data_IF_389453545069
#
_entry.id   IF_389453545069
#
_cell.length_a   1.000
_cell.length_b   1.000
_cell.length_c   1.000
_cell.angle_alpha   90.00
_cell.angle_beta   90.00
_cell.angle_gamma   90.00
#
_symmetry.space_group_name_H-M   'P 1'
#
loop_
_entity.id
_entity.type
_entity.pdbx_description
1 polymer ?
#
# COMPACT_ATOMS: atom_id res chain seq x y z
N UNK A 1 24.50 6.92 -1.60
CA UNK A 1 23.18 5.66 -1.78
C UNK A 1 21.70 6.16 -1.60
N UNK A 2 21.45 7.80 -2.05
CA UNK A 2 20.34 7.86 -2.86
C UNK A 2 19.74 8.50 -4.07
N UNK A 3 18.99 7.67 -4.51
CA UNK A 3 18.80 8.12 -6.17
C UNK A 3 17.50 9.08 -5.79
N UNK A 4 17.12 9.84 -6.16
CA UNK A 4 15.73 10.78 -6.06
C UNK A 4 15.20 10.84 -8.36
N UNK A 5 14.52 9.94 -8.16
CA UNK A 5 13.29 9.76 -9.14
C UNK A 5 12.68 10.78 -9.38
N UNK A 6 13.09 12.02 -10.67
CA UNK A 6 12.67 13.12 -10.72
C UNK A 6 11.62 12.79 -12.59
N UNK A 7 11.47 11.64 -12.83
CA UNK A 7 10.68 11.48 -14.38
C UNK A 7 9.41 11.16 -14.07
N UNK A 8 8.80 11.13 -15.07
CA UNK A 8 7.33 10.82 -15.12
C UNK A 8 6.66 9.37 -15.51
N UNK A 9 7.79 9.13 -16.30
CA UNK A 9 7.57 7.90 -16.53
C UNK A 9 7.10 6.75 -16.42
N UNK A 10 6.88 6.71 -15.00
CA UNK A 10 7.30 5.46 -13.74
C UNK A 10 6.12 5.79 -12.58
N UNK A 11 4.77 5.42 -12.57
CA UNK A 11 4.54 5.51 -10.85
C UNK A 11 4.96 4.80 -10.35
N UNK A 12 4.65 5.73 -9.08
CA UNK A 12 5.11 4.66 -7.67
C UNK A 12 4.91 2.77 -7.77
N UNK A 13 3.82 2.57 -7.87
CA UNK A 13 3.54 1.26 -8.24
C UNK A 13 4.29 0.48 -9.17
N UNK A 14 4.57 1.04 -10.00
CA UNK A 14 6.56 0.80 -11.14
C UNK A 14 7.07 0.28 -10.88
N UNK A 15 7.75 0.87 -9.85
CA UNK A 15 8.56 1.04 -9.16
C UNK A 15 8.83 -0.44 -7.73
N UNK A 16 7.47 -0.21 -7.14
CA UNK A 16 7.48 -1.18 -5.97
C UNK A 16 7.97 -2.57 -6.35
N UNK A 17 7.95 -3.01 -7.07
CA UNK A 17 8.41 -4.79 -6.77
C UNK A 17 10.52 -5.03 -7.04
N UNK A 18 10.72 -3.58 -7.30
CA UNK A 18 12.22 -3.59 -6.91
C UNK A 18 12.38 -3.08 -5.47
N UNK A 19 11.52 -3.02 -4.77
CA UNK A 19 11.88 -2.54 -3.44
C UNK A 19 11.77 -3.84 -2.66
N UNK A 20 12.33 -3.62 -1.57
CA UNK A 20 12.04 -4.47 0.00
C UNK A 20 11.10 -4.03 0.52
N UNK A 21 10.49 -2.94 0.68
CA UNK A 21 9.53 -1.89 1.24
C UNK A 21 9.40 -0.50 0.67
N UNK A 22 8.04 -0.67 1.10
CA UNK A 22 7.24 0.76 0.88
C UNK A 22 7.33 1.43 2.09
N UNK A 23 8.24 2.49 2.40
CA UNK A 23 7.92 4.00 3.58
C UNK A 23 7.07 4.81 3.22
N UNK A 24 6.28 5.20 3.96
CA UNK A 24 5.11 5.80 3.71
C UNK A 24 4.21 6.41 4.50
N UNK A 25 3.68 7.53 4.56
CA UNK A 25 2.13 7.71 5.36
C UNK A 25 1.25 7.08 4.81
N UNK A 26 0.27 6.94 5.78
CA UNK A 26 -1.68 6.47 5.29
C UNK A 26 -2.06 7.27 4.28
N UNK A 27 -2.25 6.81 3.06
CA UNK A 27 -3.15 7.00 2.06
C UNK A 27 -3.38 6.05 1.21
N UNK A 28 -4.38 6.15 0.45
CA UNK A 28 -5.28 5.33 -0.54
C UNK A 28 -4.39 5.02 -1.53
N UNK A 29 -3.78 5.42 -1.81
CA UNK A 29 -2.98 4.59 -3.60
C UNK A 29 -1.77 4.17 -3.09
N UNK A 30 -0.92 4.59 -2.20
CA UNK A 30 -0.03 3.97 -1.85
C UNK A 30 -0.19 2.22 -0.72
N UNK A 31 -0.92 2.59 -0.13
CA UNK A 31 -1.22 1.09 0.25
C UNK A 31 -2.47 0.10 -0.46
N UNK A 32 -2.71 0.84 -1.17
CA UNK A 32 -3.81 -0.19 -1.83
C UNK A 32 -2.61 -1.07 -3.04
N UNK A 33 -1.82 0.08 -3.62
CA UNK A 33 -0.97 -0.99 -4.48
C UNK A 33 0.06 -0.98 -3.80
N UNK A 34 0.45 -1.10 -3.11
CA UNK A 34 1.56 -2.32 -2.33
C UNK A 34 0.82 -3.32 -1.45
N UNK A 35 -0.31 -3.80 -1.51
CA UNK A 35 -0.75 -4.33 -0.68
C UNK A 35 -1.05 -5.44 -1.91
N UNK A 36 -1.62 -4.67 -3.15
CA UNK A 36 -1.70 -5.40 -4.60
C UNK A 36 -0.96 -6.12 -5.25
N UNK A 37 0.14 -5.82 -4.66
CA UNK A 37 1.67 -6.14 -5.64
C UNK A 37 2.42 -6.92 -4.29
N UNK A 38 1.95 -7.29 -2.67
CA UNK A 38 2.39 -7.75 -1.84
C UNK A 38 3.99 -7.30 -1.03
N UNK A 39 3.72 -5.89 -1.09
CA UNK A 39 5.27 -5.60 -0.93
C UNK A 39 4.73 -5.11 0.51
N UNK A 40 5.84 -5.01 1.31
CA UNK A 40 5.68 -5.18 2.94
C UNK A 40 5.74 -2.88 2.91
N UNK A 41 5.27 -2.36 3.86
CA UNK A 41 4.96 -1.00 4.72
C UNK A 41 5.47 -1.04 5.78
N UNK A 42 6.11 -0.01 5.68
CA UNK A 42 6.48 0.83 6.93
C UNK A 42 5.94 2.13 6.83
N UNK A 43 4.85 2.25 7.77
CA UNK A 43 4.17 3.33 8.13
C UNK A 43 3.71 4.01 8.97
N UNK A 44 4.40 5.66 8.57
CA UNK A 44 4.46 6.76 9.77
C UNK A 44 3.15 7.12 10.05
N UNK A 45 2.88 7.27 11.54
CA UNK A 45 1.38 7.58 11.55
C UNK A 45 1.39 8.80 11.53
N UNK A 46 -0.04 9.38 11.11
CA UNK A 46 -0.34 10.75 11.48
C UNK A 46 -1.30 11.71 11.72
N UNK A 47 -1.96 12.52 12.49
CA UNK A 47 -2.75 12.76 12.84
C UNK A 47 -3.48 14.29 11.47
N UNK A 48 -4.90 14.32 11.75
CA UNK A 48 -5.50 15.07 10.69
C UNK A 48 -5.93 14.75 9.90
N UNK A 49 -6.09 13.02 9.44
CA UNK A 49 -6.76 12.68 8.19
C UNK A 49 -7.60 11.64 8.71
N UNK A 50 -9.14 11.74 9.09
CA UNK A 50 -9.63 10.74 9.78
C UNK A 50 -9.48 9.60 9.15
N UNK A 51 -9.20 8.82 8.34
CA UNK A 51 -9.13 7.37 7.58
C UNK A 51 -7.93 7.03 7.86
N UNK A 52 -6.59 7.66 8.32
CA UNK A 52 -5.61 6.83 8.96
C UNK A 52 -5.23 5.90 9.60
N UNK A 53 -6.29 5.50 10.58
CA UNK A 53 -6.63 4.21 11.97
C UNK A 53 -7.01 3.39 10.46
N UNK A 54 -8.10 3.42 9.74
CA UNK A 54 -8.86 2.52 8.90
C UNK A 54 -7.65 1.56 8.01
N UNK A 55 -6.98 2.59 7.30
CA UNK A 55 -6.02 2.26 6.36
C UNK A 55 -4.80 1.77 7.18
N UNK A 56 -4.39 1.84 8.45
CA UNK A 56 -3.38 1.54 9.31
C UNK A 56 -3.93 -0.11 9.67
N UNK A 57 -5.01 -0.06 9.71
CA UNK A 57 -5.67 -1.37 9.98
C UNK A 57 -6.04 -2.66 8.94
N UNK A 58 -5.97 -1.86 7.85
CA UNK A 58 -5.93 -2.41 6.78
C UNK A 58 -4.38 -3.09 6.10
N UNK A 59 -4.24 -2.22 6.62
CA UNK A 59 -2.43 -2.64 6.42
C UNK A 59 -2.04 -3.81 7.13
N UNK A 60 -2.57 -3.52 8.35
CA UNK A 60 -2.12 -4.56 9.69
C UNK A 60 -2.72 -5.89 9.64
N UNK A 61 -3.91 -6.08 8.38
CA UNK A 61 -4.70 -7.00 8.63
C UNK A 61 -4.14 -7.87 7.68
N UNK A 62 -3.51 -7.13 6.73
CA UNK A 62 -3.43 -7.75 4.83
C UNK A 62 -2.34 -7.78 4.35
N UNK A 63 -1.28 -7.11 5.12
CA UNK A 63 -0.14 -6.75 4.59
C UNK A 63 0.84 -7.21 5.60
N UNK A 64 2.18 -7.80 5.07
CA UNK A 64 3.50 -6.98 6.13
C UNK A 64 4.04 -5.50 6.42
N UNK A 65 3.58 -5.37 7.53
CA UNK A 65 3.91 -4.25 7.70
C UNK A 65 5.41 -3.67 9.24
N UNK A 66 5.47 -2.51 9.30
CA UNK A 66 5.63 -1.68 10.39
C UNK A 66 5.22 -0.25 10.76
N UNK A 67 4.70 -0.33 12.01
CA UNK A 67 3.88 1.29 12.05
C UNK A 67 4.92 2.15 13.13
N UNK A 68 5.17 3.26 12.53
CA UNK A 68 6.24 3.58 13.10
C UNK A 68 5.44 5.65 13.78
N UNK A 69 5.38 5.77 14.53
CA UNK A 69 5.43 6.95 15.26
C UNK A 69 6.60 8.06 14.56
N UNK A 70 5.53 9.13 14.46
CA UNK A 70 6.59 10.65 14.09
C UNK A 70 7.91 10.46 14.47
N UNK A 71 7.80 10.78 15.97
CA UNK A 71 9.27 10.53 16.51
C UNK A 71 10.34 9.40 16.27
N UNK A 72 9.60 8.05 16.28
CA UNK A 72 10.70 7.10 16.04
C UNK A 72 11.42 7.26 13.95
N UNK A 73 10.29 7.98 13.57
CA UNK A 73 11.10 7.95 12.30
C UNK A 73 12.04 9.04 12.04
N UNK A 74 11.49 10.54 12.96
CA UNK A 74 12.43 11.71 12.39
C UNK A 74 13.85 11.53 13.36
N UNK A 75 13.38 11.02 14.71
CA UNK A 75 15.11 11.49 15.32
C UNK A 75 15.09 9.54 15.90
N UNK A 76 14.46 8.64 15.14
CA UNK A 76 15.39 7.66 15.60
C UNK A 76 16.81 7.33 14.61
N UNK A 77 17.05 5.88 14.94
CA UNK A 77 17.95 5.65 13.90
C UNK A 77 17.95 4.45 12.79
N UNK A 78 16.48 4.39 12.11
CA UNK A 78 15.99 3.92 11.85
C UNK A 78 16.37 2.14 11.08
N UNK A 79 16.38 1.77 12.54
CA UNK A 79 16.84 -0.13 12.83
C UNK A 79 15.71 -0.59 12.35
N UNK A 80 14.53 -0.31 11.89
CA UNK A 80 13.53 -0.61 11.75
C UNK A 80 13.94 -1.43 10.35
N UNK A 81 14.36 -0.82 9.36
CA UNK A 81 15.14 -1.28 8.15
C UNK A 81 14.94 -2.60 8.26
N UNK A 82 16.49 -3.09 9.43
CA UNK A 82 16.99 -4.17 9.72
C UNK A 82 16.23 -5.30 10.03
N UNK A 83 15.01 -4.77 10.84
CA UNK A 83 13.80 -5.74 11.25
C UNK A 83 12.68 -5.99 10.05
N UNK A 84 12.89 -7.44 10.28
CA UNK A 84 11.69 -8.37 9.58
C UNK A 84 10.23 -7.48 10.07
N UNK A 85 9.73 -7.14 8.92
CA UNK A 85 8.11 -6.69 8.70
C UNK A 85 6.76 -8.09 9.55
N UNK A 86 6.38 -6.99 10.49
CA UNK A 86 5.41 -8.12 11.23
C UNK A 86 4.32 -8.53 10.35
N UNK A 87 3.91 -9.80 10.16
CA UNK A 87 3.09 -10.36 9.01
C UNK A 87 1.68 -10.21 9.06
N UNK A 88 1.35 -10.17 8.35
CA UNK A 88 -0.57 -9.72 8.67
C UNK A 88 -0.96 -10.50 9.40
N UNK A 89 -2.12 -9.37 10.41
CA UNK A 89 -3.15 -10.35 11.39
C UNK A 89 -4.11 -11.53 11.14
N UNK A 90 -4.46 -11.15 9.63
CA UNK A 90 -5.67 -12.26 8.58
C UNK A 90 -4.66 -13.11 7.97
N UNK A 91 -4.74 -14.38 7.53
CA UNK A 91 -4.79 -15.68 7.20
C UNK A 91 -5.30 -15.36 5.38
N UNK A 92 -6.31 -14.69 5.03
CA UNK A 92 -7.05 -14.42 4.01
C UNK A 92 -6.28 -13.10 3.38
N UNK A 93 -5.83 -13.87 2.22
CA UNK A 93 -5.52 -13.05 1.02
C UNK A 93 -6.86 -11.89 0.28
N UNK A 94 -6.42 -10.76 0.07
CA UNK A 94 -7.47 -9.75 -0.66
C UNK A 94 -7.56 -10.33 -2.21
N UNK A 95 -8.93 -10.16 -2.52
CA UNK A 95 -8.95 -10.28 -4.06
C UNK A 95 -8.27 -8.86 -4.54
N UNK A 96 -7.65 -9.74 -5.68
CA UNK A 96 -7.12 -8.69 -6.44
C UNK A 96 -7.33 -8.22 -8.02
N UNK A 97 -8.17 -8.79 -8.65
CA UNK A 97 -8.90 -8.54 -9.74
C UNK A 97 -10.29 -7.65 -9.73
N UNK A 98 -10.06 -6.62 -8.98
CA UNK A 98 -11.41 -5.96 -9.11
C UNK A 98 -11.18 -4.98 -10.45
N UNK A 99 -10.10 -4.36 -11.15
CA UNK A 99 -10.45 -3.86 -12.84
C UNK A 99 -11.03 -4.84 -13.74
N UNK A 100 -10.33 -6.21 -13.70
CA UNK A 100 -11.17 -7.44 -14.08
C UNK A 100 -12.40 -7.19 -14.03
N UNK A 101 -12.95 -7.51 -12.70
CA UNK A 101 -14.56 -7.52 -12.24
C UNK A 101 -15.22 -6.71 -12.93
N UNK A 102 -14.73 -5.21 -12.98
CA UNK A 102 -15.40 -3.85 -12.76
C UNK A 102 -15.66 -4.02 -14.21
N UNK A 103 -14.64 -3.85 -15.11
CA UNK A 103 -14.98 -3.89 -16.12
C UNK A 103 -15.26 -5.22 -17.41
N UNK A 104 -15.67 -6.29 -16.28
CA UNK A 104 -16.67 -7.44 -17.24
C UNK A 104 -18.17 -6.96 -16.88
N UNK A 105 -18.47 -6.19 -15.56
CA UNK A 105 -19.79 -5.88 -15.22
C UNK A 105 -20.09 -4.93 -15.68
N UNK A 106 -19.08 -3.96 -16.42
CA UNK A 106 -19.54 -2.83 -17.56
C UNK A 106 -20.31 -2.87 -18.81
N UNK A 107 -18.90 -3.74 -19.51
CA UNK A 107 -19.36 -4.09 -20.74
C UNK A 107 -20.98 -5.15 -20.46
N UNK A 108 -20.99 -6.34 -19.44
CA UNK A 108 -22.54 -6.69 -19.59
C UNK A 108 -23.58 -5.85 -19.64
N UNK A 109 -23.62 -4.59 -18.42
CA UNK A 109 -24.52 -4.07 -18.65
C UNK A 109 -24.75 -2.91 -19.95
N UNK A 110 -23.71 -2.76 -20.52
CA UNK A 110 -23.50 -1.81 -22.19
C UNK A 110 -24.52 -2.59 -22.73
N UNK A 111 -24.26 -4.21 -23.13
CA UNK A 111 -24.84 -4.95 -23.61
C UNK A 111 -26.37 -5.65 -23.76
N UNK A 112 -26.76 -5.13 -22.72
CA UNK A 112 -28.25 -4.99 -22.34
C UNK A 112 -29.05 -3.67 -22.41
N UNK A 113 -28.10 -2.84 -22.69
CA UNK A 113 -28.56 -1.13 -23.45
C UNK A 113 -28.78 -1.64 -24.98
N UNK A 114 -28.13 -2.67 -25.90
CA UNK A 114 -27.66 -2.49 -27.17
C UNK A 114 -29.09 -3.57 -27.90
N UNK A 115 -29.71 -4.02 -26.80
CA UNK A 115 -30.52 -5.51 -27.22
C UNK A 115 -32.28 -4.24 -27.09
#
# INVERSE_FOLDING_TARGET
NLLKIKGHDYRPVDFMPLCSRVISKPGYSTFAEALRLDIPISSVTRSGFAEAAILIEGVQDYGHHQILTPTEFFHGKWEFLHHTPKPPRKSQSLVKDGTDKIAKDIVNYLQTLTK
#
